data_IF_032295275419
#
_entry.id   IF_032295275419
#
_cell.length_a   1.000
_cell.length_b   1.000
_cell.length_c   1.000
_cell.angle_alpha   90.00
_cell.angle_beta   90.00
_cell.angle_gamma   90.00
#
_symmetry.space_group_name_H-M   'P 1'
#
loop_
_entity.id
_entity.type
_entity.pdbx_description
1 polymer ?
#
# COMPACT_ATOMS: atom_id res chain seq x y z
N UNK A 1 15.89 -26.82 7.64
CA UNK A 1 16.34 -25.89 6.51
C UNK A 1 16.80 -24.76 7.37
N UNK A 2 18.33 -24.55 7.35
CA UNK A 2 18.93 -23.28 8.62
C UNK A 2 18.97 -22.09 7.46
N UNK A 3 18.91 -20.88 8.47
CA UNK A 3 19.01 -19.66 7.63
C UNK A 3 20.28 -19.86 6.47
N UNK A 4 21.38 -20.42 6.87
CA UNK A 4 22.36 -20.55 5.52
C UNK A 4 21.99 -20.86 4.18
N UNK A 5 20.96 -21.62 4.42
CA UNK A 5 20.02 -22.08 3.11
C UNK A 5 19.75 -21.01 2.24
N UNK A 6 19.41 -19.57 2.44
CA UNK A 6 18.83 -18.83 2.30
C UNK A 6 20.28 -17.26 1.30
N UNK A 7 21.85 -18.12 1.80
CA UNK A 7 22.49 -17.31 1.57
C UNK A 7 22.61 -17.16 -0.51
N UNK A 8 21.48 -17.99 -0.94
CA UNK A 8 21.91 -18.36 -2.66
C UNK A 8 20.56 -17.58 -3.04
N UNK A 9 21.06 -16.42 -3.64
CA UNK A 9 19.57 -16.02 -4.45
C UNK A 9 18.38 -16.75 -5.30
N UNK A 10 17.40 -16.24 -4.84
CA UNK A 10 16.30 -17.31 -5.43
C UNK A 10 16.12 -17.67 -6.87
N UNK A 11 15.69 -18.63 -7.23
CA UNK A 11 16.05 -19.18 -8.28
C UNK A 11 14.73 -18.13 -9.46
N UNK A 12 15.40 -17.30 -10.15
CA UNK A 12 14.84 -16.81 -11.45
C UNK A 12 13.77 -17.53 -12.07
N UNK A 13 12.15 -17.64 -12.09
CA UNK A 13 11.77 -18.00 -12.49
C UNK A 13 11.34 -17.25 -14.16
N UNK A 14 10.69 -18.02 -15.42
CA UNK A 14 10.24 -17.21 -16.53
C UNK A 14 9.47 -16.12 -16.38
N UNK A 15 8.83 -15.93 -15.19
CA UNK A 15 8.01 -14.64 -14.65
C UNK A 15 8.11 -14.63 -13.54
N UNK A 16 8.83 -13.87 -12.82
CA UNK A 16 8.83 -13.45 -11.34
C UNK A 16 10.08 -14.54 -10.76
N UNK A 17 9.86 -14.05 -9.19
CA UNK A 17 10.67 -14.82 -8.17
C UNK A 17 9.19 -15.07 -7.22
N UNK A 18 9.45 -16.81 -6.74
CA UNK A 18 8.79 -17.12 -5.82
C UNK A 18 8.84 -16.36 -4.46
N UNK A 19 7.80 -15.50 -3.39
CA UNK A 19 7.94 -14.77 -2.58
C UNK A 19 8.01 -15.83 -1.53
N UNK A 20 8.93 -16.13 -0.89
CA UNK A 20 9.06 -16.53 0.43
C UNK A 20 8.44 -15.79 2.08
N UNK A 21 7.95 -15.97 2.02
CA UNK A 21 7.31 -15.32 3.03
C UNK A 21 7.95 -15.66 4.68
N UNK A 22 8.52 -16.78 4.87
CA UNK A 22 9.28 -17.33 6.15
C UNK A 22 10.81 -16.79 6.21
N UNK A 23 11.00 -16.20 4.97
CA UNK A 23 12.42 -14.94 5.47
C UNK A 23 12.28 -14.05 5.87
N UNK A 24 13.04 -14.13 7.35
CA UNK A 24 12.45 -13.05 8.62
C UNK A 24 14.30 -12.50 8.41
N UNK A 25 14.26 -11.23 8.79
CA UNK A 25 15.46 -10.98 9.18
C UNK A 25 15.65 -10.22 10.37
N UNK A 26 16.77 -10.57 10.70
CA UNK A 26 16.60 -9.71 11.87
C UNK A 26 17.57 -8.98 12.61
N UNK A 27 17.08 -7.64 13.40
CA UNK A 27 17.13 -6.42 13.40
C UNK A 27 15.50 -5.42 13.73
N UNK A 28 15.47 -4.11 14.13
CA UNK A 28 14.77 -3.67 14.51
C UNK A 28 14.58 -3.04 13.04
N UNK A 29 12.97 -2.51 13.04
CA UNK A 29 12.53 -1.69 11.55
C UNK A 29 13.32 -0.42 11.74
N UNK A 30 14.10 -0.05 12.55
CA UNK A 30 14.59 1.36 12.03
C UNK A 30 16.02 0.95 11.68
N UNK A 31 16.34 -0.10 11.61
CA UNK A 31 17.50 -0.57 10.54
C UNK A 31 17.45 -0.84 9.14
N UNK A 32 15.68 -0.93 8.62
CA UNK A 32 15.69 -0.46 7.63
C UNK A 32 14.76 0.67 7.07
N UNK A 33 14.23 0.97 7.69
CA UNK A 33 13.38 2.20 7.14
C UNK A 33 14.17 3.54 8.55
N UNK A 34 14.87 4.78 7.80
CA UNK A 34 14.97 5.53 8.40
C UNK A 34 13.72 6.81 7.92
N UNK A 35 12.81 7.02 8.45
CA UNK A 35 11.71 7.71 8.44
C UNK A 35 12.09 9.56 9.22
N UNK A 36 12.22 10.21 8.69
CA UNK A 36 12.84 11.78 8.83
C UNK A 36 11.63 12.45 8.99
N UNK A 37 11.53 12.78 10.63
CA UNK A 37 10.30 13.88 10.38
C UNK A 37 10.72 14.67 11.48
N UNK A 38 10.10 16.51 10.80
CA UNK A 38 10.53 17.46 11.20
C UNK A 38 9.91 17.94 12.13
N UNK A 39 8.47 17.03 12.89
CA UNK A 39 7.84 17.23 14.14
C UNK A 39 7.74 16.06 14.95
N UNK A 40 7.25 16.88 16.05
CA UNK A 40 6.83 16.17 17.20
C UNK A 40 6.42 14.37 17.13
N UNK A 41 7.56 13.24 17.65
CA UNK A 41 7.95 12.24 17.48
C UNK A 41 6.81 11.60 18.24
N UNK A 42 5.55 10.24 17.35
CA UNK A 42 4.68 10.26 17.89
C UNK A 42 5.12 8.82 18.32
N UNK A 43 5.37 7.87 19.36
CA UNK A 43 6.07 6.62 19.34
C UNK A 43 4.59 5.18 19.27
N UNK A 44 3.49 6.13 19.68
CA UNK A 44 2.10 5.12 19.92
C UNK A 44 1.77 4.57 18.76
N UNK A 45 2.09 3.31 18.47
CA UNK A 45 1.75 2.85 17.36
C UNK A 45 -0.15 2.83 17.30
N UNK A 46 -0.49 2.78 15.90
CA UNK A 46 -1.72 2.22 16.10
C UNK A 46 -2.33 0.63 16.41
N UNK A 47 -3.23 0.59 16.72
CA UNK A 47 -4.08 -1.03 17.55
C UNK A 47 -4.20 -0.91 16.37
N UNK A 48 -2.73 -2.89 15.92
CA UNK A 48 -3.48 -3.02 15.43
C UNK A 48 -3.97 -4.58 14.95
N UNK A 49 -5.07 -4.88 16.28
CA UNK A 49 -5.84 -5.66 16.57
C UNK A 49 -6.75 -5.38 15.61
N UNK A 50 -6.66 -6.66 14.80
CA UNK A 50 -8.08 -7.02 13.73
C UNK A 50 -8.53 -7.58 14.44
N UNK A 51 -10.18 -6.83 14.55
CA UNK A 51 -11.18 -7.51 15.34
C UNK A 51 -11.79 -8.49 14.57
N UNK A 52 -12.00 -9.42 14.23
CA UNK A 52 -12.36 -10.58 13.60
C UNK A 52 -14.02 -10.72 14.18
N UNK A 53 -14.57 -10.12 14.74
CA UNK A 53 -16.33 -9.97 15.04
C UNK A 53 -16.39 -8.79 13.32
N UNK A 54 -17.36 -9.97 13.08
CA UNK A 54 -18.02 -9.09 11.81
C UNK A 54 -17.29 -8.69 10.55
N UNK A 55 -16.19 -9.80 9.73
CA UNK A 55 -15.39 -9.59 9.00
C UNK A 55 -16.41 -9.74 7.67
N UNK A 56 -16.59 -9.10 7.07
CA UNK A 56 -17.17 -8.77 5.53
C UNK A 56 -15.88 -8.85 4.61
N UNK A 57 -15.82 -9.70 3.59
CA UNK A 57 -15.20 -9.96 2.67
C UNK A 57 -15.66 -8.66 1.46
N UNK A 58 -14.70 -8.02 1.23
CA UNK A 58 -15.53 -6.79 -0.01
C UNK A 58 -14.02 -7.70 -1.05
N UNK A 59 -14.62 -7.50 -2.32
CA UNK A 59 -13.59 -7.50 -3.10
C UNK A 59 -13.19 -6.39 -4.00
N UNK A 60 -12.15 -5.73 -3.91
CA UNK A 60 -11.97 -4.25 -4.57
C UNK A 60 -11.12 -4.35 -5.75
N UNK A 61 -10.97 -3.73 -6.43
CA UNK A 61 -10.33 -2.67 -7.72
C UNK A 61 -9.83 -1.66 -7.26
N UNK A 62 -8.50 -1.02 -6.70
CA UNK A 62 -8.34 -0.14 -6.56
C UNK A 62 -6.66 0.33 -8.43
N UNK A 63 -7.01 1.54 -8.30
CA UNK A 63 -5.56 1.98 -9.41
C UNK A 63 -5.82 3.39 -9.53
N UNK A 64 -3.64 3.61 -9.34
CA UNK A 64 -3.55 5.04 -9.60
C UNK A 64 -2.97 5.39 -11.05
N UNK A 65 -3.62 6.70 -11.50
CA UNK A 65 -2.95 6.92 -12.89
C UNK A 65 -2.32 8.19 -12.76
N UNK A 66 -1.14 8.06 -13.93
CA UNK A 66 -0.86 9.63 -14.10
C UNK A 66 -0.87 10.13 -15.57
N UNK A 67 -1.22 10.83 -16.35
CA UNK A 67 -0.78 11.80 -17.42
C UNK A 67 0.59 12.68 -17.01
N UNK A 68 1.23 12.57 -18.34
CA UNK A 68 2.67 13.32 -18.26
C UNK A 68 2.96 12.77 -17.18
N UNK A 69 3.65 12.15 -16.09
CA UNK A 69 4.54 11.46 -15.42
C UNK A 69 5.73 11.91 -15.15
N UNK A 70 6.48 12.31 -14.29
CA UNK A 70 7.89 12.88 -14.04
C UNK A 70 7.99 14.61 -15.14
N UNK A 71 7.00 15.03 -15.28
CA UNK A 71 6.64 16.50 -15.47
C UNK A 71 6.22 17.40 -14.81
N UNK A 72 6.37 18.80 -15.50
CA UNK A 72 5.85 19.83 -14.39
C UNK A 72 3.99 19.30 -14.96
N UNK A 73 3.94 19.14 -15.89
CA UNK A 73 2.27 19.12 -16.29
C UNK A 73 1.95 18.12 -16.01
N UNK A 74 2.79 17.26 -14.82
CA UNK A 74 1.78 15.83 -14.87
C UNK A 74 0.53 15.68 -13.33
N UNK A 75 -0.37 15.32 -14.15
CA UNK A 75 -1.57 15.13 -13.40
C UNK A 75 -1.93 13.59 -13.21
N UNK A 76 -2.15 13.31 -11.70
CA UNK A 76 -2.22 12.28 -11.15
C UNK A 76 -4.16 12.17 -10.67
N UNK A 77 -4.31 11.05 -10.82
CA UNK A 77 -5.95 10.34 -10.47
C UNK A 77 -5.48 9.09 -9.91
N UNK A 78 -7.05 9.05 -9.05
CA UNK A 78 -7.26 7.65 -8.34
C UNK A 78 -8.42 6.56 -8.50
N UNK A 79 -8.19 5.38 -8.33
CA UNK A 79 -9.81 5.07 -8.97
C UNK A 79 -10.36 3.57 -8.01
N UNK A 80 -11.59 3.63 -7.53
CA UNK A 80 -11.92 2.58 -6.46
C UNK A 80 -12.93 1.53 -7.14
N UNK A 81 -12.80 0.41 -7.59
CA UNK A 81 -14.22 -0.65 -7.77
C UNK A 81 -14.64 -1.24 -6.47
N UNK A 82 -15.41 -1.40 -6.18
CA UNK A 82 -16.02 -2.51 -5.21
C UNK A 82 -16.74 -2.89 -5.53
N UNK A 83 -16.88 -4.75 -5.56
CA UNK A 83 -17.97 -5.86 -6.20
C UNK A 83 -19.30 -5.94 -5.67
N UNK A 84 -20.14 -6.38 -5.74
CA UNK A 84 -21.30 -6.41 -5.19
C UNK A 84 -22.84 -5.33 -5.14
N UNK A 85 -23.77 -5.87 -4.76
CA UNK A 85 -25.22 -5.00 -4.96
C UNK A 85 -25.31 -3.80 -4.50
N UNK A 86 -24.59 -3.13 -3.38
CA UNK A 86 -23.88 -2.26 -3.36
C UNK A 86 -23.03 -1.63 -3.26
N UNK A 87 -22.04 -2.10 -4.32
CA UNK A 87 -20.79 -1.96 -4.70
C UNK A 87 -20.45 -0.29 -5.02
N UNK A 88 -19.18 -0.06 -4.44
CA UNK A 88 -18.69 1.60 -5.12
C UNK A 88 -17.63 1.69 -6.00
N UNK A 89 -18.31 2.71 -6.84
CA UNK A 89 -17.36 3.55 -7.69
C UNK A 89 -16.89 5.03 -7.52
N UNK A 90 -15.65 4.96 -7.22
CA UNK A 90 -15.04 6.37 -6.81
C UNK A 90 -13.84 6.76 -7.90
N UNK A 91 -14.00 7.91 -7.85
CA UNK A 91 -12.69 8.27 -9.10
C UNK A 91 -12.48 9.82 -8.02
N UNK A 92 -10.91 9.73 -7.69
CA UNK A 92 -10.68 10.47 -6.57
C UNK A 92 -9.61 11.65 -7.64
N UNK A 93 -9.97 12.94 -7.57
CA UNK A 93 -8.83 14.24 -8.33
C UNK A 93 -7.66 14.03 -7.04
N UNK A 94 -6.22 13.87 -7.43
CA UNK A 94 -4.92 14.24 -6.41
C UNK A 94 -4.91 15.62 -6.25
N UNK A 95 -5.30 16.16 -4.60
CA UNK A 95 -4.83 17.71 -4.54
C UNK A 95 -3.31 18.05 -5.03
N UNK A 96 -3.68 19.27 -5.49
CA UNK A 96 -2.50 20.07 -6.31
C UNK A 96 -0.94 20.25 -5.23
N UNK A 97 -1.47 20.22 -3.98
CA UNK A 97 -0.37 20.23 -2.56
C UNK A 97 0.12 18.88 -2.67
N UNK A 98 0.01 17.97 -3.27
CA UNK A 98 0.68 16.28 -2.88
C UNK A 98 1.62 16.42 -4.66
N UNK A 99 2.10 15.85 -4.29
CA UNK A 99 3.19 15.12 -5.65
C UNK A 99 2.40 14.44 -6.76
N UNK A 100 1.86 14.94 -8.08
CA UNK A 100 0.98 14.19 -9.08
C UNK A 100 2.33 13.44 -9.66
N UNK A 101 1.94 11.80 -9.30
CA UNK A 101 2.68 11.02 -9.68
C UNK A 101 1.51 9.70 -9.72
N UNK A 102 2.38 8.47 -10.52
CA UNK A 102 1.51 7.60 -10.54
C UNK A 102 1.41 6.42 -8.66
N UNK A 103 2.31 6.86 -8.15
CA UNK A 103 2.58 6.18 -7.22
C UNK A 103 1.73 7.12 -5.86
N UNK A 104 1.80 8.19 -6.01
CA UNK A 104 0.92 8.90 -5.22
C UNK A 104 -0.75 8.84 -5.58
N UNK A 105 -1.45 8.36 -6.55
CA UNK A 105 -2.35 7.66 -7.36
C UNK A 105 -2.73 6.55 -6.60
N UNK A 106 -2.01 5.56 -6.44
CA UNK A 106 -2.05 3.91 -6.01
C UNK A 106 -1.93 4.28 -4.28
N UNK A 107 -1.30 5.09 -3.72
CA UNK A 107 -1.41 4.91 -2.58
C UNK A 107 -3.08 5.83 -1.91
N UNK A 108 -3.35 6.88 -2.40
CA UNK A 108 -4.50 7.35 -2.25
C UNK A 108 -5.90 6.90 -2.47
N UNK A 109 -5.74 5.79 -3.16
CA UNK A 109 -6.80 4.97 -3.56
C UNK A 109 -6.36 4.01 -2.18
N UNK A 110 -5.53 3.21 -1.85
CA UNK A 110 -5.51 1.81 -1.48
C UNK A 110 -6.21 2.72 0.56
N UNK A 111 -5.76 3.92 0.74
CA UNK A 111 -6.01 4.66 1.95
C UNK A 111 -7.58 4.77 2.11
N UNK A 112 -7.99 5.50 1.19
CA UNK A 112 -9.45 5.85 0.59
C UNK A 112 -10.37 4.42 0.65
N UNK A 113 -9.82 3.46 0.17
CA UNK A 113 -10.15 2.18 0.36
C UNK A 113 -10.31 1.57 2.11
N UNK A 114 -9.61 1.67 2.75
CA UNK A 114 -9.35 1.16 3.87
C UNK A 114 -10.01 1.96 4.66
N UNK A 115 -10.14 3.41 4.62
CA UNK A 115 -10.83 4.47 5.59
C UNK A 115 -12.76 3.76 4.92
N UNK A 116 -12.93 3.86 3.74
CA UNK A 116 -14.50 3.56 3.86
C UNK A 116 -14.91 2.11 4.25
N UNK A 117 -13.85 0.88 4.62
CA UNK A 117 -14.35 -0.15 5.50
C UNK A 117 -14.79 0.38 6.77
N UNK A 118 -14.28 1.71 7.37
CA UNK A 118 -14.29 2.13 8.82
C UNK A 118 -15.42 2.69 9.61
N UNK A 119 -16.24 3.15 8.18
CA UNK A 119 -17.48 3.77 8.63
C UNK A 119 -19.12 3.37 8.46
N UNK A 120 -18.81 1.98 9.33
CA UNK A 120 -19.75 1.06 9.18
C UNK A 120 -20.38 1.13 11.03
#
# INVERSE_FOLDING_TARGET
>A
MLPEDYEEPPQQLDEGFEFDHRVTTHGSLADVFRMYTERIICNTLPDMRISLANIEEIIAATDGSCTDDGTDTAWARAGIYVEGENGMKLAIRIPSNLPQTNQVGEAITTKELADSGQMS
#
